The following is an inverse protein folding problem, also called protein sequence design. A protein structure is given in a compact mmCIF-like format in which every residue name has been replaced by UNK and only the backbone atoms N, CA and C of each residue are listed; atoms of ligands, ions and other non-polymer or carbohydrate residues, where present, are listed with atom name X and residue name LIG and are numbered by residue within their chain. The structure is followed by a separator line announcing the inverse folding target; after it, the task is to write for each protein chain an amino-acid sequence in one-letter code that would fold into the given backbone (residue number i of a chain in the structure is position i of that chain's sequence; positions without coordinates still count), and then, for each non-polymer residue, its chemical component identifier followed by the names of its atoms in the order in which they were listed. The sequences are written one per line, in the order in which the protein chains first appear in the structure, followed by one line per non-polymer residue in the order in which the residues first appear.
data_IF_286196237905
#
_entry.id   IF_286196237905
#
_cell.length_a   1.000
_cell.length_b   1.000
_cell.length_c   1.000
_cell.angle_alpha   90.00
_cell.angle_beta   90.00
_cell.angle_gamma   90.00
#
_symmetry.space_group_name_H-M   'P 1'
#
loop_
_entity.id
_entity.type
_entity.pdbx_description
1 polymer ?
#
# COMPACT_ATOMS: atom_id res chain seq x y z
N UNK A 1 24.43 -19.45 4.29
CA UNK A 1 24.28 -18.45 3.03
C UNK A 1 23.82 -19.91 2.18
N UNK A 2 21.88 -19.99 2.27
CA UNK A 2 21.65 -20.59 1.40
C UNK A 2 22.23 -20.70 -0.07
N UNK A 3 22.36 -22.08 -0.81
CA UNK A 3 22.38 -21.42 -2.36
C UNK A 3 21.72 -21.41 -3.50
N UNK A 4 21.87 -20.04 -4.03
CA UNK A 4 21.24 -19.55 -4.91
C UNK A 4 20.28 -20.73 -6.04
N UNK A 5 20.55 -21.52 -6.08
CA UNK A 5 20.28 -22.79 -6.89
C UNK A 5 18.72 -23.23 -6.57
N UNK A 6 18.40 -23.04 -4.80
CA UNK A 6 17.10 -23.57 -4.35
C UNK A 6 15.96 -22.39 -4.14
N UNK A 7 16.25 -20.85 -4.58
CA UNK A 7 15.45 -20.15 -4.51
C UNK A 7 14.26 -20.49 -5.58
N UNK A 8 13.05 -19.75 -5.44
CA UNK A 8 12.02 -20.02 -6.40
C UNK A 8 12.70 -18.17 -7.26
N UNK A 9 12.49 -18.79 -8.28
CA UNK A 9 12.05 -17.46 -9.04
C UNK A 9 10.81 -16.42 -8.91
N UNK A 10 10.91 -15.35 -8.70
CA UNK A 10 10.13 -14.27 -8.25
C UNK A 10 9.46 -14.18 -9.16
N UNK A 11 9.33 -14.09 -10.64
CA UNK A 11 8.21 -14.04 -11.39
C UNK A 11 7.56 -15.28 -11.16
N UNK A 12 7.81 -16.60 -10.43
CA UNK A 12 7.06 -17.67 -10.41
C UNK A 12 6.06 -17.50 -9.41
N UNK A 13 6.43 -16.83 -8.21
CA UNK A 13 5.73 -16.18 -6.57
C UNK A 13 4.87 -15.53 -7.23
N UNK A 14 5.14 -14.67 -8.24
CA UNK A 14 4.15 -13.24 -8.52
C UNK A 14 2.92 -14.07 -9.53
N UNK A 15 3.82 -14.70 -10.02
CA UNK A 15 1.96 -15.21 -10.72
C UNK A 15 1.48 -16.16 -10.13
N UNK A 16 2.17 -17.39 -9.07
CA UNK A 16 1.13 -17.50 -7.95
C UNK A 16 0.46 -17.34 -7.49
N UNK A 17 0.57 -15.28 -7.00
CA UNK A 17 0.23 -14.61 -5.91
C UNK A 17 -1.19 -14.06 -7.11
N UNK A 18 -1.05 -14.27 -8.14
CA UNK A 18 -2.28 -13.78 -9.12
C UNK A 18 -3.24 -14.29 -9.09
N UNK A 19 -2.70 -15.83 -9.39
CA UNK A 19 -3.63 -17.21 -9.54
C UNK A 19 -4.64 -17.37 -8.19
N UNK A 20 -3.57 -16.96 -7.02
CA UNK A 20 -4.34 -17.06 -5.63
C UNK A 20 -5.49 -15.80 -5.52
N UNK A 21 -5.02 -14.73 -5.82
CA UNK A 21 -5.83 -13.14 -5.61
C UNK A 21 -7.05 -13.49 -6.65
N UNK A 22 -7.12 -13.59 -7.70
CA UNK A 22 -8.23 -14.19 -8.31
C UNK A 22 -9.22 -14.95 -7.87
N UNK A 23 -9.20 -16.53 -7.63
CA UNK A 23 -9.39 -17.15 -6.49
C UNK A 23 -10.04 -16.62 -4.82
N UNK A 24 -9.21 -16.07 -4.32
CA UNK A 24 -9.70 -15.02 -3.33
C UNK A 24 -10.65 -13.37 -3.52
N UNK A 25 -10.45 -13.42 -4.49
CA UNK A 25 -11.59 -12.26 -4.72
C UNK A 25 -12.86 -12.86 -5.15
N UNK A 26 -12.91 -14.03 -5.80
CA UNK A 26 -14.04 -14.46 -5.62
C UNK A 26 -14.57 -14.73 -4.64
N UNK A 27 -13.87 -15.71 -3.57
CA UNK A 27 -14.89 -15.92 -2.35
C UNK A 27 -15.18 -14.99 -1.94
N UNK A 28 -14.16 -13.44 -1.41
CA UNK A 28 -14.42 -12.33 -1.04
C UNK A 28 -15.82 -12.01 -1.59
N UNK A 29 -16.46 -12.17 -2.99
CA UNK A 29 -17.42 -11.08 -3.10
C UNK A 29 -18.92 -12.70 -3.21
N UNK A 30 -18.66 -14.14 -3.03
CA UNK A 30 -19.56 -15.12 -2.88
C UNK A 30 -20.06 -14.82 -1.00
N UNK A 31 -18.89 -14.53 -0.32
CA UNK A 31 -19.08 -13.87 1.10
C UNK A 31 -19.75 -13.00 1.41
N UNK A 32 -19.93 -12.04 0.21
CA UNK A 32 -20.84 -10.85 0.41
C UNK A 32 -19.59 -9.64 1.23
N UNK A 33 -18.65 -10.13 1.17
CA UNK A 33 -17.31 -8.79 1.57
C UNK A 33 -16.95 -7.73 0.61
N UNK A 34 -17.10 -8.29 -0.52
CA UNK A 34 -17.23 -7.62 -1.40
C UNK A 34 -18.06 -7.18 -2.44
N UNK A 35 -18.83 -5.83 -2.81
CA UNK A 35 -19.98 -5.85 -3.76
C UNK A 35 -19.45 -6.14 -5.23
N UNK A 36 -20.17 -6.68 -6.41
CA UNK A 36 -19.64 -6.56 -7.58
C UNK A 36 -19.34 -4.97 -7.97
N UNK A 37 -19.68 -4.07 -7.70
CA UNK A 37 -19.59 -2.88 -7.89
C UNK A 37 -18.46 -2.47 -7.43
N UNK A 38 -17.95 -2.74 -6.22
CA UNK A 38 -16.57 -2.38 -5.73
C UNK A 38 -15.54 -2.65 -6.42
N UNK A 39 -15.68 -4.07 -6.80
CA UNK A 39 -14.46 -5.25 -7.71
C UNK A 39 -14.26 -4.40 -9.36
N UNK A 40 -15.87 -3.92 -9.53
CA UNK A 40 -15.45 -3.26 -10.75
C UNK A 40 -14.75 -2.03 -11.23
N UNK A 41 -15.20 -1.05 -10.14
CA UNK A 41 -15.22 0.09 -10.05
C UNK A 41 -13.29 0.28 -9.32
N UNK A 42 -12.83 -0.67 -9.29
CA UNK A 42 -11.89 -0.71 -8.16
C UNK A 42 -11.60 0.47 -7.08
N UNK A 43 -12.92 0.87 -6.88
CA UNK A 43 -12.86 2.06 -5.90
C UNK A 43 -12.73 1.81 -4.47
N UNK A 44 -12.11 2.63 -4.10
CA UNK A 44 -11.48 2.90 -2.63
C UNK A 44 -10.23 1.83 -2.21
N UNK A 45 -10.13 0.97 -1.17
CA UNK A 45 -9.12 0.57 -1.25
C UNK A 45 -8.50 -0.99 -1.28
N UNK A 46 -9.22 -0.88 -2.71
CA UNK A 46 -9.26 -2.51 -3.19
C UNK A 46 -8.12 -2.81 -3.23
N UNK A 47 -6.89 -2.48 -3.71
CA UNK A 47 -5.45 -2.64 -3.87
C UNK A 47 -4.88 -2.94 -2.96
N UNK A 48 -5.09 -2.56 -1.37
CA UNK A 48 -5.10 -3.31 -0.29
C UNK A 48 -5.65 -4.68 0.23
N UNK A 49 -6.78 -3.88 -0.21
CA UNK A 49 -7.99 -5.05 0.44
C UNK A 49 -7.86 -6.40 0.40
N UNK A 50 -8.12 -6.09 -1.35
CA UNK A 50 -7.59 -7.87 -2.45
C UNK A 50 -6.59 -8.22 -1.77
N UNK A 51 -5.41 -8.08 -1.84
CA UNK A 51 -4.28 -8.60 -1.63
C UNK A 51 -4.19 -9.06 -0.15
N UNK A 52 -4.68 -8.28 0.88
CA UNK A 52 -4.77 -8.69 2.26
C UNK A 52 -5.96 -9.84 2.68
N UNK A 53 -7.31 -9.89 1.85
CA UNK A 53 -7.68 -10.97 1.85
C UNK A 53 -7.20 -12.01 1.50
N UNK A 54 -6.35 -12.07 0.02
CA UNK A 54 -5.40 -13.93 -0.18
C UNK A 54 -4.96 -13.86 0.69
N UNK A 55 -4.00 -13.03 1.54
CA UNK A 55 -2.92 -13.79 2.42
C UNK A 55 -3.54 -14.27 3.52
N UNK A 56 -5.03 -13.54 3.72
CA UNK A 56 -5.56 -14.54 4.91
C UNK A 56 -6.46 -15.41 4.68
N UNK A 57 -6.68 -15.73 3.63
CA UNK A 57 -7.37 -16.92 2.94
C UNK A 57 -6.14 -18.32 2.77
N UNK A 58 -5.09 -17.46 2.59
CA UNK A 58 -3.36 -18.41 2.94
C UNK A 58 -3.44 -18.63 3.60
N UNK A 59 -3.43 -17.95 4.86
CA UNK A 59 -3.01 -18.40 6.31
C UNK A 59 -4.05 -19.44 6.86
N UNK A 60 -5.72 -19.18 6.55
CA UNK A 60 -6.95 -20.38 6.94
C UNK A 60 -6.21 -21.84 6.08
N UNK A 61 -5.64 -21.86 5.18
CA UNK A 61 -5.38 -23.18 4.13
C UNK A 61 -4.04 -23.80 4.48
N UNK A 62 -3.00 -22.64 5.11
CA UNK A 62 -1.71 -23.46 5.55
C UNK A 62 -2.05 -24.54 6.22
N UNK A 63 -0.99 -25.30 6.35
CA UNK A 63 -1.11 -26.96 7.11
C UNK A 63 -0.01 -27.51 7.45
N UNK A 64 1.53 -26.48 7.88
CA UNK A 64 2.69 -26.31 7.79
C UNK A 64 2.89 -26.24 8.77
N UNK A 65 4.60 -26.39 9.47
CA UNK A 65 4.78 -25.92 10.50
C UNK A 65 6.68 -26.04 9.84
N UNK A 66 7.25 -25.19 10.04
CA UNK A 66 7.11 -23.83 9.88
C UNK A 66 6.07 -23.59 8.45
N UNK A 67 5.01 -22.79 9.22
CA UNK A 67 4.02 -22.04 7.74
C UNK A 67 4.49 -21.24 6.51
N UNK A 68 3.79 -22.20 5.55
CA UNK A 68 4.31 -22.50 4.26
C UNK A 68 2.87 -21.83 3.48
N UNK A 69 3.01 -20.96 1.90
CA UNK A 69 2.17 -21.11 1.10
C UNK A 69 1.96 -22.05 -0.08
N UNK A 70 1.27 -22.70 -0.26
CA UNK A 70 1.26 -23.61 -1.17
C UNK A 70 1.13 -23.03 -2.25
N UNK A 71 1.79 -23.35 -3.51
CA UNK A 71 2.06 -22.78 -5.09
C UNK A 71 0.90 -23.67 -5.95
N UNK A 72 0.42 -22.93 -6.59
CA UNK A 72 0.02 -23.45 -7.93
C UNK A 72 0.90 -24.49 -9.08
N UNK A 73 0.63 -26.11 -9.31
CA UNK A 73 1.26 -26.87 -9.80
C UNK A 73 1.51 -26.13 -11.49
N UNK A 74 2.79 -26.17 -11.91
CA UNK A 74 3.26 -25.83 -13.27
C UNK A 74 3.05 -26.75 -14.28
N UNK A 75 2.16 -27.85 -14.06
CA UNK A 75 1.79 -28.91 -14.39
C UNK A 75 0.67 -30.04 -13.35
N UNK A 76 -0.35 -30.71 -14.07
CA UNK A 76 -1.08 -31.26 -13.67
C UNK A 76 -0.42 -32.86 -12.95
N UNK A 77 0.67 -32.90 -13.34
CA UNK A 77 1.92 -34.11 -13.34
C UNK A 77 2.77 -33.69 -12.27
N UNK A 78 2.86 -32.48 -12.30
CA UNK A 78 4.11 -31.85 -11.52
C UNK A 78 4.18 -31.91 -9.74
N UNK A 79 5.05 -32.32 -9.01
CA UNK A 79 4.99 -32.43 -7.93
C UNK A 79 4.07 -31.08 -7.08
N UNK A 80 3.47 -31.04 -5.81
CA UNK A 80 3.22 -29.89 -5.04
C UNK A 80 4.50 -29.37 -4.86
N UNK A 81 4.28 -27.78 -5.09
CA UNK A 81 5.60 -27.24 -4.39
C UNK A 81 4.87 -25.83 -3.41
N UNK A 82 5.62 -25.78 -2.26
CA UNK A 82 5.51 -25.07 -1.53
C UNK A 82 6.35 -23.34 -1.33
N UNK A 83 5.73 -22.35 -1.25
CA UNK A 83 6.69 -21.51 -0.46
C UNK A 83 7.17 -21.07 0.90
N UNK A 84 7.87 -21.50 0.92
CA UNK A 84 8.73 -21.53 2.22
C UNK A 84 10.15 -20.52 2.65
N UNK A 85 10.25 -20.27 3.71
CA UNK A 85 11.41 -19.25 3.99
C UNK A 85 12.49 -19.11 3.11
N UNK A 86 12.78 -20.62 3.09
CA UNK A 86 14.37 -20.97 2.25
C UNK A 86 14.27 -21.61 1.05
N UNK A 87 13.43 -21.12 0.59
CA UNK A 87 13.63 -20.85 -0.71
C UNK A 87 12.68 -19.70 -1.62
N UNK A 88 12.14 -18.62 -0.57
CA UNK A 88 11.66 -17.40 -0.89
C UNK A 88 13.00 -16.49 -1.71
N UNK A 89 12.68 -15.74 -2.53
CA UNK A 89 13.00 -15.34 -3.19
C UNK A 89 13.81 -13.80 -1.89
N UNK A 90 14.57 -13.45 -2.22
CA UNK A 90 15.02 -12.32 -0.61
C UNK A 90 14.14 -10.92 -0.80
N UNK A 91 13.83 -10.72 -2.25
CA UNK A 91 12.73 -9.53 -2.41
C UNK A 91 11.31 -9.83 -1.88
N UNK A 92 10.89 -11.32 -1.25
CA UNK A 92 9.06 -11.47 -0.57
C UNK A 92 10.08 -11.90 0.67
N UNK A 93 10.80 -12.09 1.33
CA UNK A 93 11.16 -12.99 2.54
C UNK A 93 10.46 -12.18 3.82
N UNK A 94 10.98 -10.91 3.95
CA UNK A 94 10.04 -9.88 5.02
C UNK A 94 8.52 -10.29 5.20
N UNK A 95 7.89 -10.50 4.19
CA UNK A 95 6.36 -10.13 3.68
C UNK A 95 6.18 -11.82 4.05
N UNK A 96 6.95 -12.11 3.84
CA UNK A 96 6.27 -14.30 4.33
C UNK A 96 6.68 -14.42 5.67
N UNK A 97 7.47 -13.61 6.23
CA UNK A 97 7.77 -13.68 7.85
C UNK A 97 6.68 -12.87 8.50
N UNK A 98 6.17 -11.92 8.31
CA UNK A 98 4.96 -11.42 8.47
C UNK A 98 3.68 -11.68 8.56
N UNK A 99 3.18 -12.22 7.26
CA UNK A 99 2.49 -13.40 7.07
C UNK A 99 2.82 -14.80 7.61
N UNK A 100 3.69 -15.09 8.04
CA UNK A 100 3.98 -16.83 8.34
C UNK A 100 3.64 -16.63 10.26
N UNK A 101 3.87 -15.25 11.19
CA UNK A 101 3.63 -14.66 12.45
C UNK A 101 2.59 -14.80 12.23
N UNK A 102 1.49 -14.28 11.66
CA UNK A 102 0.04 -14.40 11.71
C UNK A 102 -0.52 -15.62 11.57
N UNK A 103 0.10 -16.43 11.33
CA UNK A 103 -1.08 -17.93 10.54
C UNK A 103 -1.44 -18.60 11.80
N UNK A 104 -0.60 -18.43 12.67
CA UNK A 104 -1.62 -19.29 14.09
C UNK A 104 -2.27 -18.28 15.11
N UNK A 105 -1.85 -17.20 14.53
CA UNK A 105 -2.81 -16.19 15.36
C UNK A 105 -4.69 -16.48 14.61
N UNK A 106 -4.51 -16.05 13.19
CA UNK A 106 -5.74 -16.58 12.21
C UNK A 106 -5.99 -17.67 12.72
N UNK A 107 -5.33 -18.82 12.16
CA UNK A 107 -6.09 -20.04 12.85
C UNK A 107 -6.72 -20.17 14.46
N UNK A 108 -6.39 -19.48 15.16
CA UNK A 108 -6.47 -19.76 16.67
C UNK A 108 -8.40 -19.24 16.96
N UNK A 109 -8.23 -17.88 16.20
CA UNK A 109 -9.85 -17.33 16.15
C UNK A 109 -11.03 -18.21 16.23
N UNK A 110 -12.01 -17.59 16.59
CA UNK A 110 -13.14 -18.50 16.63
C UNK A 110 -13.62 -18.05 15.31
N UNK A 111 -14.63 -18.89 14.59
CA UNK A 111 -15.26 -18.66 13.47
C UNK A 111 -16.13 -17.02 13.13
N UNK A 112 -16.47 -16.96 14.29
CA UNK A 112 -16.94 -15.10 13.88
C UNK A 112 -15.91 -14.62 14.32
N UNK A 113 -14.82 -14.44 14.89
CA UNK A 113 -14.01 -13.74 15.07
C UNK A 113 -13.30 -13.70 13.58
N UNK A 114 -12.89 -14.86 12.86
CA UNK A 114 -12.17 -15.05 12.21
C UNK A 114 -13.12 -14.12 10.69
N UNK A 115 -14.28 -14.52 10.48
CA UNK A 115 -15.54 -13.40 9.59
C UNK A 115 -15.30 -11.99 9.99
N UNK A 116 -14.79 -11.51 11.20
CA UNK A 116 -14.89 -10.42 11.73
C UNK A 116 -13.56 -9.33 11.24
N UNK A 117 -12.02 -10.95 11.39
CA UNK A 117 -11.30 -10.43 11.06
C UNK A 117 -11.13 -10.12 9.37
N UNK A 118 -11.77 -10.53 8.51
CA UNK A 118 -12.40 -10.52 6.86
C UNK A 118 -12.83 -8.91 6.99
N UNK A 119 -13.94 -9.17 7.89
CA UNK A 119 -14.56 -7.52 7.38
C UNK A 119 -13.61 -6.44 8.15
N UNK A 120 -12.93 -6.58 9.24
CA UNK A 120 -12.48 -5.82 9.95
C UNK A 120 -10.89 -5.15 8.37
N UNK A 121 -10.16 -6.37 7.71
CA UNK A 121 -9.55 -5.78 6.61
C UNK A 121 -10.18 -4.97 5.15
N UNK A 122 -11.55 -5.20 5.28
CA UNK A 122 -12.26 -4.62 4.31
C UNK A 122 -12.70 -3.61 4.76
N UNK A 123 -12.02 -2.64 6.02
CA UNK A 123 -12.85 -1.70 6.49
C UNK A 123 -13.79 -1.48 6.99
N UNK A 124 -14.62 -2.66 7.22
CA UNK A 124 -16.22 -2.93 7.88
C UNK A 124 -16.02 -3.35 9.23
N UNK A 125 -17.23 -2.96 10.05
CA UNK A 125 -16.97 -2.92 11.18
C UNK A 125 -17.40 -3.95 11.93
N UNK A 126 -16.70 -4.87 13.06
CA UNK A 126 -16.73 -6.25 13.16
C UNK A 126 -18.49 -6.51 13.74
N UNK A 127 -19.44 -7.48 13.52
CA UNK A 127 -20.26 -8.30 14.13
C UNK A 127 -20.23 -8.65 15.32
N UNK A 128 -19.04 -9.39 15.86
CA UNK A 128 -19.45 -9.78 16.96
C UNK A 128 -19.22 -9.29 18.06
N UNK A 129 -19.61 -8.87 19.39
CA UNK A 129 -19.89 -8.49 20.50
C UNK A 129 -19.03 -9.28 21.84
N UNK A 130 -17.83 -8.88 22.49
CA UNK A 130 -17.00 -7.87 22.21
C UNK A 130 -16.01 -8.25 21.24
N UNK A 131 -15.47 -7.38 21.13
CA UNK A 131 -14.95 -7.56 19.59
C UNK A 131 -13.35 -8.09 20.44
N UNK A 132 -12.90 -8.96 19.39
CA UNK A 132 -11.32 -9.61 19.57
C UNK A 132 -10.34 -8.42 19.80
N UNK A 133 -9.50 -8.33 20.90
CA UNK A 133 -8.52 -7.48 20.75
C UNK A 133 -7.24 -7.46 19.09
N UNK A 134 -7.44 -8.54 18.91
CA UNK A 134 -6.20 -8.99 18.20
C UNK A 134 -6.55 -8.70 17.02
N UNK A 135 -7.64 -8.45 16.45
CA UNK A 135 -7.97 -8.42 14.96
C UNK A 135 -7.52 -7.25 14.62
N UNK A 136 -7.85 -6.27 15.16
CA UNK A 136 -7.00 -4.48 14.53
C UNK A 136 -5.59 -4.67 14.09
N UNK A 137 -5.00 -5.76 15.00
CA UNK A 137 -3.12 -6.19 14.96
C UNK A 137 -2.82 -6.53 13.45
N UNK A 138 -3.68 -7.94 14.17
CA UNK A 138 -3.80 -9.02 12.50
C UNK A 138 -4.12 -8.03 11.24
N UNK A 139 -5.01 -7.66 10.76
CA UNK A 139 -5.72 -6.43 10.11
C UNK A 139 -4.34 -5.34 9.42
N UNK A 140 -3.81 -5.08 10.26
CA UNK A 140 -2.98 -4.26 9.99
C UNK A 140 -1.43 -4.85 9.47
N UNK A 141 -1.16 -6.04 9.73
CA UNK A 141 0.17 -6.70 9.95
C UNK A 141 -0.11 -7.20 7.81
N UNK A 142 -1.53 -7.73 8.12
CA UNK A 142 -1.92 -8.46 7.05
C UNK A 142 -1.78 -7.24 5.97
N UNK A 143 -2.76 -5.77 5.94
CA UNK A 143 -2.72 -4.90 4.92
C UNK A 143 -1.31 -3.88 4.88
N UNK A 144 -0.39 -4.31 5.80
CA UNK A 144 0.55 -3.77 5.42
C UNK A 144 1.35 -4.79 4.56
N UNK A 145 1.49 -5.93 4.39
CA UNK A 145 2.03 -6.36 3.25
C UNK A 145 1.80 -6.64 2.02
N UNK A 146 0.65 -6.37 1.93
CA UNK A 146 -0.61 -6.05 0.59
C UNK A 146 -0.40 -4.70 0.19
N UNK A 147 -0.18 -4.00 0.95
CA UNK A 147 0.40 -2.60 0.29
C UNK A 147 1.87 -2.77 -0.38
N UNK A 148 2.67 -3.01 0.19
CA UNK A 148 3.98 -3.50 -0.51
C UNK A 148 3.79 -4.34 -1.66
N UNK A 149 3.30 -5.04 -1.94
CA UNK A 149 2.58 -5.57 -3.05
C UNK A 149 2.27 -5.06 -3.99
N UNK A 150 1.21 -4.32 -3.58
CA UNK A 150 0.31 -3.27 -4.46
C UNK A 150 1.02 -1.78 -5.06
N UNK A 151 2.36 -1.93 -4.16
CA UNK A 151 3.31 -0.63 -4.79
C UNK A 151 4.29 -1.16 -5.89
N UNK A 152 4.03 -2.41 -6.53
CA UNK A 152 4.68 -3.48 -7.37
C UNK A 152 4.06 -3.39 -8.28
N UNK A 153 5.05 -2.76 -9.63
CA UNK A 153 4.71 -2.23 -11.07
C UNK A 153 4.25 -3.70 -11.51
N UNK A 154 4.79 -4.99 -11.51
CA UNK A 154 4.43 -5.89 -12.02
C UNK A 154 3.01 -6.83 -11.41
N UNK A 155 2.88 -6.05 -9.98
CA UNK A 155 1.14 -5.98 -9.66
C UNK A 155 0.05 -5.48 -10.26
N UNK A 156 0.14 -4.02 -10.37
CA UNK A 156 -0.09 -3.12 -10.83
C UNK A 156 -0.60 -2.82 -11.93
N UNK A 157 0.34 -3.73 -13.62
CA UNK A 157 -0.35 -3.75 -14.77
C UNK A 157 -0.83 -4.86 -14.81
N UNK A 158 -0.74 -6.26 -14.23
CA UNK A 158 -1.97 -7.42 -14.34
C UNK A 158 -3.27 -7.35 -13.07
N UNK A 159 -3.05 -6.70 -11.95
CA UNK A 159 -4.30 -5.75 -11.00
C UNK A 159 -5.93 -5.66 -11.95
N UNK A 160 -5.74 -5.47 -13.19
CA UNK A 160 -7.38 -5.07 -13.67
C UNK A 160 -7.43 -6.54 -14.20
N UNK A 161 -6.66 -6.92 -14.81
CA UNK A 161 -7.24 -8.26 -15.44
C UNK A 161 -7.62 -9.44 -14.05
N UNK A 162 -6.87 -10.17 -13.05
CA UNK A 162 -7.39 -10.53 -11.97
C UNK A 162 -8.53 -10.01 -11.49
N UNK A 163 -9.17 -8.72 -11.50
CA UNK A 163 -10.45 -8.33 -10.89
C UNK A 163 -11.35 -8.70 -12.67
N UNK A 164 -11.14 -8.74 -13.62
CA UNK A 164 -11.94 -9.40 -14.50
C UNK A 164 -12.30 -10.60 -14.35
N UNK A 165 -11.69 -11.56 -14.34
CA UNK A 165 -11.18 -13.08 -13.93
C UNK A 165 -12.36 -13.05 -12.47
N UNK A 166 -12.34 -12.15 -11.49
CA UNK A 166 -12.91 -12.61 -10.37
C UNK A 166 -14.64 -12.10 -10.87
N UNK A 167 -14.93 -10.82 -11.51
CA UNK A 167 -16.20 -10.92 -12.02
C UNK A 167 -16.38 -11.39 -12.91
N UNK A 168 -16.02 -12.37 -13.88
CA UNK A 168 -16.18 -13.12 -14.67
C UNK A 168 -16.63 -14.43 -13.69
N UNK A 169 -16.02 -14.68 -13.00
CA UNK A 169 -16.27 -15.83 -12.14
C UNK A 169 -17.36 -15.93 -11.19
N UNK A 170 -18.54 -17.09 -11.32
CA UNK A 170 -19.68 -16.80 -10.88
C UNK A 170 -21.05 -15.84 -11.34
N UNK A 171 -20.66 -15.40 -12.62
CA UNK A 171 -21.73 -14.54 -13.77
C UNK A 171 -22.03 -15.87 -14.40
N UNK A 172 -23.51 -15.91 -13.66
CA UNK A 172 -24.59 -17.00 -14.34
C UNK A 172 -24.94 -16.38 -15.73
N UNK A 173 -24.99 -17.73 -16.73
CA UNK A 173 -24.81 -17.27 -18.08
C UNK A 173 -25.97 -16.31 -18.86
N UNK A 174 -26.86 -15.66 -18.25
CA UNK A 174 -27.74 -14.95 -18.34
C UNK A 174 -28.04 -13.53 -17.54
N UNK A 175 -26.76 -12.88 -17.15
CA UNK A 175 -26.94 -11.58 -16.64
C UNK A 175 -26.57 -10.84 -17.26
N UNK A 176 -27.15 -10.09 -17.76
CA UNK A 176 -27.31 -8.81 -18.69
C UNK A 176 -26.49 -7.43 -18.67
N UNK A 177 -25.54 -7.22 -17.27
CA UNK A 177 -24.98 -6.70 -17.06
C UNK A 177 -23.05 -6.72 -16.88
N UNK A 178 -22.63 -6.78 -18.48
CA UNK A 178 -21.47 -7.02 -18.56
C UNK A 178 -20.12 -5.72 -17.57
N UNK A 179 -20.47 -6.09 -16.95
CA UNK A 179 -19.49 -4.81 -15.20
C UNK A 179 -17.34 -5.46 -16.24
N UNK A 180 -17.06 -3.94 -16.49
CA UNK A 180 -16.30 -4.29 -17.63
C UNK A 180 -15.23 -3.77 -15.62
N UNK A 181 -13.98 -4.52 -15.43
CA UNK A 181 -12.91 -3.66 -14.63
C UNK A 181 -12.46 -2.06 -14.89
N UNK A 182 -12.44 -1.20 -14.46
CA UNK A 182 -12.18 -0.19 -15.09
C UNK A 182 -10.84 0.63 -14.48
N UNK A 183 -9.92 -0.22 -13.79
CA UNK A 183 -8.67 -0.12 -13.04
C UNK A 183 -7.62 0.61 -14.07
N UNK A 184 -6.42 1.26 -14.21
CA UNK A 184 -5.56 2.06 -14.67
C UNK A 184 -4.67 1.70 -13.65
N UNK A 185 -3.81 1.19 -14.15
CA UNK A 185 -2.61 1.60 -12.77
C UNK A 185 -1.63 3.21 -13.62
N UNK A 186 -1.02 3.09 -12.14
CA UNK A 186 -0.08 4.57 -12.13
C UNK A 186 0.59 4.44 -13.76
N UNK A 187 1.23 5.59 -13.90
CA UNK A 187 2.39 5.67 -14.98
C UNK A 187 3.60 4.59 -14.03
N UNK A 188 4.04 4.79 -15.66
CA UNK A 188 6.03 3.56 -15.46
C UNK A 188 6.62 4.85 -15.21
N UNK A 189 7.32 5.25 -13.83
CA UNK A 189 8.68 6.05 -13.98
C UNK A 189 9.89 4.82 -14.41
N UNK A 190 9.88 5.04 -15.30
CA UNK A 190 11.44 4.92 -16.27
C UNK A 190 12.28 5.73 -15.47
N UNK A 191 13.67 5.60 -15.00
CA UNK A 191 14.63 6.18 -13.95
C UNK A 191 15.69 6.53 -15.41
N UNK A 192 15.13 7.04 -16.62
CA UNK A 192 15.97 6.69 -17.82
C UNK A 192 16.57 8.34 -18.01
N UNK A 193 17.04 8.83 -17.41
CA UNK A 193 18.23 10.07 -17.19
C UNK A 193 19.61 9.90 -17.49
N UNK A 194 20.14 8.71 -18.08
CA UNK A 194 21.39 8.33 -18.14
C UNK A 194 21.80 7.43 -19.31
N UNK A 195 21.72 7.40 -20.37
CA UNK A 195 22.12 6.98 -21.56
C UNK A 195 22.41 8.28 -22.48
N UNK A 196 23.68 8.28 -22.87
CA UNK A 196 24.05 9.11 -24.04
C UNK A 196 23.40 8.84 -25.26
N UNK A 197 23.95 10.64 -25.47
CA UNK A 197 23.46 10.71 -26.71
C UNK A 197 24.15 9.97 -28.28
N UNK A 198 23.15 9.63 -28.90
CA UNK A 198 23.27 9.13 -30.29
C UNK A 198 22.88 7.58 -30.48
N UNK A 199 21.40 6.87 -30.96
CA UNK A 199 21.12 6.70 -32.18
C UNK A 199 20.26 6.58 -32.75
N UNK A 200 19.96 6.48 -34.07
CA UNK A 200 18.88 5.54 -34.88
C UNK A 200 16.97 5.52 -34.51
N UNK A 201 16.66 5.67 -35.11
CA UNK A 201 14.96 5.72 -35.15
C UNK A 201 15.31 3.79 -35.50
N UNK A 202 14.12 3.76 -35.62
CA UNK A 202 12.75 2.76 -36.23
C UNK A 202 11.53 2.50 -35.68
N UNK A 203 10.20 2.66 -36.62
CA UNK A 203 9.40 1.95 -36.74
C UNK A 203 8.58 1.50 -35.88
N UNK A 204 7.66 2.40 -35.95
CA UNK A 204 6.03 1.51 -34.70
C UNK A 204 5.31 1.00 -36.19
N UNK A 205 4.62 0.00 -35.43
CA UNK A 205 3.30 -1.10 -36.18
C UNK A 205 2.14 -0.21 -36.23
N UNK A 206 1.42 -0.96 -37.31
CA UNK A 206 0.27 0.18 -38.12
C UNK A 206 -0.81 -0.26 -36.90
N UNK A 207 -1.75 0.44 -36.84
CA UNK A 207 -2.96 0.40 -36.52
C UNK A 207 -3.92 0.20 -37.06
N UNK A 208 -4.73 -0.78 -37.15
CA UNK A 208 -6.13 -1.09 -38.00
C UNK A 208 -7.06 0.07 -38.20
N UNK A 209 -8.36 -0.26 -38.53
CA UNK A 209 -9.21 0.60 -39.05
C UNK A 209 -10.58 0.73 -38.07
N UNK A 210 -10.91 2.09 -38.22
CA UNK A 210 -12.15 2.32 -36.74
C UNK A 210 -13.48 1.73 -37.55
N UNK A 211 -14.16 0.99 -36.55
CA UNK A 211 -15.74 0.75 -36.65
C UNK A 211 -16.51 1.80 -35.99
N UNK A 212 -16.74 2.77 -36.90
CA UNK A 212 -18.02 3.63 -36.85
C UNK A 212 -18.81 3.21 -35.38
N UNK A 213 -19.13 4.16 -34.61
CA UNK A 213 -20.50 4.07 -33.08
C UNK A 213 -20.31 5.74 -33.36
N UNK A 214 -21.90 5.93 -33.26
CA UNK A 214 -22.01 7.42 -32.79
C UNK A 214 -21.45 8.13 -31.53
N UNK A 215 -21.81 9.43 -31.39
CA UNK A 215 -21.05 9.75 -30.30
C UNK A 215 -21.59 9.97 -29.20
N UNK A 216 -20.82 9.04 -28.33
CA UNK A 216 -21.72 8.78 -26.57
C UNK A 216 -21.82 9.83 -26.02
N UNK A 217 -22.58 10.46 -25.52
CA UNK A 217 -22.65 11.60 -24.34
C UNK A 217 -21.57 11.66 -23.28
N UNK A 218 -20.96 12.75 -22.70
CA UNK A 218 -19.56 12.99 -22.32
C UNK A 218 -20.14 12.59 -20.75
N UNK A 219 -18.88 11.36 -20.05
CA UNK A 219 -19.26 11.29 -18.59
C UNK A 219 -18.73 12.35 -17.99
N UNK A 220 -19.37 12.75 -16.94
CA UNK A 220 -18.71 13.67 -16.30
C UNK A 220 -17.23 13.37 -15.28
N UNK A 221 -16.06 13.39 -16.32
CA UNK A 221 -14.82 13.26 -15.12
C UNK A 221 -13.81 13.78 -16.22
N UNK A 222 -14.12 15.18 -16.57
CA UNK A 222 -13.10 16.39 -16.58
C UNK A 222 -13.35 17.14 -15.29
N UNK A 223 -11.94 16.49 -14.14
CA UNK A 223 -11.74 17.67 -13.17
C UNK A 223 -11.16 19.24 -14.21
N UNK A 224 -11.71 20.23 -13.59
CA UNK A 224 -11.38 21.43 -13.85
C UNK A 224 -9.98 21.43 -12.91
N UNK A 225 -9.40 21.31 -14.45
CA UNK A 225 -7.53 20.93 -14.42
C UNK A 225 -6.73 22.77 -13.28
N UNK A 226 -7.47 23.36 -13.28
CA UNK A 226 -7.25 24.73 -13.11
C UNK A 226 -8.11 24.75 -11.83
N UNK A 227 -8.22 24.56 -11.10
CA UNK A 227 -8.44 24.86 -9.14
C UNK A 227 -7.57 25.85 -8.56
N UNK A 228 -8.01 26.74 -8.39
CA UNK A 228 -6.62 27.22 -7.22
C UNK A 228 -6.19 26.32 -6.08
N UNK A 229 -7.22 25.89 -5.79
CA UNK A 229 -7.47 24.76 -4.62
C UNK A 229 -6.19 23.78 -4.61
N UNK A 230 -6.23 22.82 -5.89
CA UNK A 230 -5.52 21.80 -6.30
C UNK A 230 -4.34 22.10 -6.50
N UNK A 231 -3.69 23.38 -7.00
CA UNK A 231 -2.84 24.06 -7.13
C UNK A 231 -1.96 24.31 -5.89
N UNK A 232 -2.33 24.69 -4.77
CA UNK A 232 -1.91 25.10 -3.55
C UNK A 232 -1.52 23.98 -3.04
N UNK A 233 -2.87 22.62 -2.75
CA UNK A 233 -2.41 21.74 -2.11
C UNK A 233 -1.18 20.74 -3.02
N UNK A 234 -1.44 20.26 -4.48
CA UNK A 234 -0.19 20.32 -4.86
C UNK A 234 1.48 20.89 -4.71
N UNK A 235 1.48 22.36 -4.42
CA UNK A 235 2.86 23.29 -3.76
C UNK A 235 2.83 22.64 -2.55
N UNK A 236 1.97 22.33 -1.65
CA UNK A 236 2.29 22.08 -0.31
C UNK A 236 2.90 20.70 -0.53
N UNK A 237 2.41 19.65 -1.23
CA UNK A 237 3.17 18.48 -1.15
C UNK A 237 4.43 18.10 -1.83
N UNK A 238 4.80 19.11 -2.52
CA UNK A 238 6.46 19.31 -3.58
C UNK A 238 6.89 19.99 -2.66
N UNK A 239 6.79 20.95 -2.17
CA UNK A 239 7.34 21.86 -0.79
C UNK A 239 8.06 20.47 0.29
N UNK A 240 6.52 20.04 0.88
CA UNK A 240 7.61 18.56 1.45
C UNK A 240 8.27 17.77 1.54
N UNK A 241 7.37 17.62 -0.17
CA UNK A 241 8.33 15.82 -0.58
C UNK A 241 10.13 16.74 -0.87
N UNK A 242 10.52 17.90 -1.44
CA UNK A 242 11.71 18.67 -1.52
C UNK A 242 12.30 18.66 0.20
N UNK A 243 11.54 19.36 0.50
CA UNK A 243 12.07 19.16 1.85
C UNK A 243 12.94 17.68 2.70
N UNK A 244 11.74 16.64 2.21
CA UNK A 244 11.75 15.07 2.58
C UNK A 244 13.55 14.75 2.04
N UNK A 245 13.56 15.03 1.10
CA UNK A 245 14.17 14.70 0.37
C UNK A 245 15.78 15.39 0.70
N UNK A 246 15.78 16.81 0.98
CA UNK A 246 17.36 17.52 1.11
C UNK A 246 17.28 16.93 2.40
N UNK A 247 16.61 16.38 3.56
CA UNK A 247 16.46 15.81 4.68
C UNK A 247 16.77 14.18 4.90
N UNK A 248 16.89 13.44 3.54
CA UNK A 248 16.83 11.80 3.88
C UNK A 248 18.09 11.50 2.85
N UNK A 249 19.12 10.70 3.91
CA UNK A 249 19.96 9.94 2.75
C UNK A 249 19.58 8.66 2.60
N UNK A 250 18.86 8.17 3.25
CA UNK A 250 18.74 6.74 2.93
C UNK A 250 18.05 6.24 1.78
N UNK A 251 16.93 7.63 1.14
CA UNK A 251 16.07 7.74 0.12
C UNK A 251 17.36 7.67 -1.22
N UNK A 252 17.97 8.70 -0.96
CA UNK A 252 19.37 8.33 -1.77
C UNK A 252 19.89 6.83 -2.26
N UNK A 253 19.82 6.62 -1.34
CA UNK A 253 20.45 5.08 -1.27
C UNK A 253 19.48 3.50 -1.66
N UNK A 254 18.00 4.27 -1.75
CA UNK A 254 17.37 3.37 -1.75
C UNK A 254 16.54 3.77 -3.44
N UNK A 255 16.76 4.69 -3.89
CA UNK A 255 16.54 5.03 -4.96
C UNK A 255 17.80 4.70 -6.12
N UNK A 256 18.95 3.98 -5.88
CA UNK A 256 19.57 3.58 -6.33
C UNK A 256 19.49 1.82 -6.66
N UNK A 257 18.82 1.40 -5.37
CA UNK A 257 19.00 0.03 -5.59
C UNK A 257 16.95 -0.84 -5.82
N UNK A 258 16.20 0.31 -5.28
CA UNK A 258 14.49 0.17 -5.43
C UNK A 258 14.30 1.34 -5.91
N UNK A 259 14.09 2.03 -6.98
CA UNK A 259 13.64 3.33 -7.42
C UNK A 259 12.08 3.48 -6.96
N UNK A 260 11.20 2.03 -7.28
CA UNK A 260 9.76 1.86 -7.27
C UNK A 260 9.71 2.32 -5.85
N UNK A 261 10.51 1.73 -4.89
CA UNK A 261 10.08 1.99 -3.22
C UNK A 261 10.64 3.27 -2.87
N UNK A 262 11.26 3.74 -3.32
CA UNK A 262 12.11 4.75 -2.83
C UNK A 262 11.36 6.15 -3.39
N UNK A 263 10.77 6.14 -4.34
CA UNK A 263 9.43 6.90 -5.02
C UNK A 263 8.31 7.04 -3.86
N UNK A 264 7.70 5.54 -3.98
CA UNK A 264 6.82 5.61 -2.63
C UNK A 264 7.09 5.76 -1.67
N UNK A 265 8.06 5.74 -0.79
CA UNK A 265 8.72 6.30 0.70
C UNK A 265 8.88 8.04 0.71
N UNK A 266 9.16 8.48 -0.37
CA UNK A 266 9.52 10.26 -0.64
C UNK A 266 7.78 10.20 -0.68
N UNK A 267 6.82 9.98 -0.96
CA UNK A 267 5.70 10.85 -1.25
C UNK A 267 4.98 10.60 0.66
N UNK A 268 4.94 9.30 0.60
CA UNK A 268 4.37 8.91 2.40
C UNK A 268 5.29 9.45 3.28
N UNK A 269 6.28 9.90 3.48
CA UNK A 269 7.18 10.65 4.09
C UNK A 269 6.81 12.39 3.81
N UNK A 270 6.49 12.38 3.07
CA UNK A 270 5.85 13.91 2.29
C UNK A 270 4.45 14.24 2.72
N UNK A 271 3.65 12.73 3.10
CA UNK A 271 2.70 13.10 3.28
C UNK A 271 2.29 13.36 5.13
N UNK A 272 3.37 12.45 5.34
CA UNK A 272 3.80 12.56 7.16
C UNK A 272 3.80 14.10 7.47
N UNK A 273 4.97 14.50 6.54
CA UNK A 273 5.73 16.09 6.80
C UNK A 273 4.27 17.20 7.21
N UNK A 274 3.72 17.09 5.75
CA UNK A 274 2.25 17.89 5.75
C UNK A 274 1.84 17.52 7.02
N UNK A 275 1.08 16.50 7.72
CA UNK A 275 0.47 15.71 8.22
C UNK A 275 1.27 16.34 9.70
N UNK A 276 2.36 16.55 9.94
CA UNK A 276 2.80 17.00 11.31
C UNK A 276 3.26 18.52 11.35
N UNK A 277 3.49 19.06 10.51
CA UNK A 277 3.90 20.53 10.61
C UNK A 277 2.87 21.16 9.79
N UNK A 278 1.82 21.04 9.05
CA UNK A 278 1.15 21.97 8.49
C UNK A 278 -0.60 21.33 8.36
N UNK A 279 -0.99 20.68 8.42
CA UNK A 279 -2.10 20.31 9.22
C UNK A 279 -2.76 21.29 10.53
N UNK A 280 -3.52 22.08 10.61
CA UNK A 280 -3.96 22.70 11.45
C UNK A 280 -4.98 22.05 12.32
N UNK A 281 -5.48 21.89 13.97
CA UNK A 281 -6.33 21.38 14.60
C UNK A 281 -7.96 21.56 13.40
N UNK A 282 -8.38 22.91 13.13
CA UNK A 282 -9.14 22.95 11.98
C UNK A 282 -9.69 21.36 11.18
N UNK A 283 -8.42 21.03 10.77
CA UNK A 283 -8.11 20.01 9.54
C UNK A 283 -7.54 21.00 8.27
N UNK A 284 -7.71 21.89 8.12
CA UNK A 284 -7.31 22.84 7.41
C UNK A 284 -5.57 22.37 6.88
N UNK A 285 -5.42 22.90 6.02
CA UNK A 285 -3.71 22.74 5.35
C UNK A 285 -2.87 23.99 4.93
N UNK A 286 -2.12 24.04 5.97
CA UNK A 286 -1.11 25.58 5.66
C UNK A 286 0.30 25.10 5.06
N UNK A 287 0.63 25.30 4.49
CA UNK A 287 1.80 25.56 3.78
C UNK A 287 3.01 26.92 4.06
N UNK A 288 1.89 27.68 4.45
CA UNK A 288 2.58 28.89 4.78
C UNK A 288 2.38 30.07 3.17
N UNK A 289 3.07 31.22 3.42
CA UNK A 289 3.10 32.49 2.17
C UNK A 289 1.42 32.14 1.50
N UNK A 290 0.51 32.19 2.58
CA UNK A 290 -0.90 32.27 2.30
C UNK A 290 -1.38 31.05 1.48
N UNK A 291 -1.11 30.04 1.61
CA UNK A 291 -1.09 28.83 1.04
C UNK A 291 -2.43 27.82 1.71
N UNK A 292 -2.84 28.67 3.11
CA UNK A 292 -4.26 27.81 2.93
C UNK A 292 -5.31 27.14 2.39
N UNK A 293 -5.57 25.85 2.80
CA UNK A 293 -6.32 24.84 2.10
C UNK A 293 -7.58 24.45 2.88
N UNK A 294 -8.17 24.51 3.03
CA UNK A 294 -9.71 24.86 3.96
C UNK A 294 -10.61 23.45 2.95
N UNK A 295 -12.01 22.31 3.64
CA UNK A 295 -11.93 20.94 3.40
C UNK A 295 -13.29 21.88 2.52
N UNK A 296 -13.82 23.11 2.35
CA UNK A 296 -14.46 24.35 2.00
C UNK A 296 -13.96 24.39 0.61
N UNK A 297 -12.97 24.78 0.18
CA UNK A 297 -12.15 25.44 -0.91
C UNK A 297 -12.40 23.74 -1.94
N UNK A 298 -11.35 22.35 -1.07
CA UNK A 298 -11.35 21.47 -1.73
C UNK A 298 -12.56 20.88 -2.66
N UNK A 299 -11.50 20.53 -4.43
CA UNK A 299 -13.27 19.85 -5.33
C UNK A 299 -13.90 18.72 -4.02
N UNK A 300 -14.83 18.38 -4.71
CA UNK A 300 -15.69 17.56 -3.95
C UNK A 300 -14.52 15.93 -3.93
N UNK A 301 -13.90 15.61 -5.53
CA UNK A 301 -13.36 14.52 -5.50
C UNK A 301 -12.41 14.37 -4.93
N UNK A 302 -11.56 15.36 -4.35
CA UNK A 302 -10.29 15.12 -3.66
C UNK A 302 -10.84 15.82 -2.01
N UNK A 303 -12.11 15.54 -1.58
CA UNK A 303 -12.11 15.90 -0.28
C UNK A 303 -11.81 14.73 0.58
N UNK A 304 -12.05 13.45 -0.25
CA UNK A 304 -11.91 12.43 0.70
C UNK A 304 -10.64 12.28 1.42
N UNK A 305 -9.34 12.58 0.08
CA UNK A 305 -8.16 12.80 0.29
C UNK A 305 -7.60 14.02 1.73
N UNK A 306 -8.58 14.82 1.65
CA UNK A 306 -8.26 16.11 2.46
C UNK A 306 -8.49 16.21 3.66
N UNK A 307 -9.44 15.22 3.75
CA UNK A 307 -10.10 15.16 5.17
C UNK A 307 -9.24 13.64 5.81
N UNK A 308 -8.55 12.84 5.07
CA UNK A 308 -7.62 11.48 5.13
C UNK A 308 -6.62 12.41 5.82
N UNK A 309 -5.49 13.32 4.86
CA UNK A 309 -4.85 13.93 5.53
C UNK A 309 -5.05 14.49 6.72
N UNK A 310 -6.30 15.47 6.90
CA UNK A 310 -6.66 16.09 7.90
C UNK A 310 -6.57 14.76 9.55
N UNK A 311 -6.97 13.83 9.26
CA UNK A 311 -7.20 12.32 10.12
C UNK A 311 -5.73 12.41 10.85
N UNK A 312 -4.78 12.06 9.36
CA UNK A 312 -3.32 11.46 9.77
C UNK A 312 -2.73 12.98 10.66
N UNK A 313 -2.97 14.19 10.21
CA UNK A 313 -2.13 15.13 11.06
C UNK A 313 -2.81 15.20 12.79
N UNK A 314 -4.03 15.38 12.67
CA UNK A 314 -4.35 15.22 14.29
C UNK A 314 -3.83 13.49 14.85
N UNK A 315 -3.70 12.58 14.30
CA UNK A 315 -2.85 11.05 14.60
C UNK A 315 -1.90 11.54 15.17
N UNK A 316 -0.90 12.13 14.04
CA UNK A 316 0.40 12.74 14.44
C UNK A 316 0.80 13.42 15.66
N UNK A 317 -0.40 14.25 15.64
CA UNK A 317 -0.58 15.48 16.73
C UNK A 317 -0.20 14.61 18.13
N UNK A 318 -1.41 13.57 18.20
CA UNK A 318 -1.78 12.90 19.05
C UNK A 318 -0.59 11.90 19.20
N UNK A 319 -0.02 10.87 18.70
CA UNK A 319 1.01 10.29 18.88
C UNK A 319 2.23 11.33 19.52
N UNK A 320 2.84 12.44 19.12
CA UNK A 320 3.94 13.42 18.91
C UNK A 320 3.61 13.80 20.72
N UNK A 321 2.14 14.07 20.90
CA UNK A 321 1.77 14.76 22.28
C UNK A 321 2.28 13.55 23.59
N UNK A 322 1.33 12.51 23.77
CA UNK A 322 1.94 11.25 24.09
C UNK A 322 2.77 11.06 24.11
N UNK A 323 4.61 10.73 22.84
CA UNK A 323 5.74 10.26 23.41
C UNK A 323 6.07 11.61 24.11
N UNK A 324 6.10 12.81 23.61
CA UNK A 324 6.64 14.21 24.76
C UNK A 324 6.04 13.75 26.30
N UNK A 325 5.30 13.28 26.42
CA UNK A 325 4.92 13.09 27.51
C UNK A 325 5.75 12.06 28.08
N UNK A 326 5.65 10.67 27.69
CA UNK A 326 6.05 9.67 27.96
C UNK A 326 7.78 9.75 27.62
N UNK A 327 8.49 10.43 27.53
CA UNK A 327 9.88 11.24 27.56
C UNK A 327 10.04 12.38 28.67
N UNK A 328 8.88 13.02 29.31
CA UNK A 328 9.40 13.50 30.45
C UNK A 328 9.08 12.24 31.64
N UNK A 329 8.01 11.39 31.59
CA UNK A 329 8.15 10.75 32.54
C UNK A 329 8.95 9.58 32.57
N UNK A 330 9.68 9.32 31.98
CA UNK A 330 11.04 8.24 31.65
C UNK A 330 12.44 9.15 32.24
N UNK A 331 12.37 10.59 31.76
CA UNK A 331 13.73 11.44 32.40
C UNK A 331 13.33 12.02 34.19
N UNK A 332 12.31 11.61 34.27
CA UNK A 332 11.81 12.15 35.81
C UNK A 332 11.93 10.79 36.53
N UNK A 333 12.14 10.02 35.92
CA UNK A 333 12.52 8.38 36.60
C UNK A 333 13.90 7.85 36.53
N UNK A 334 14.70 9.01 35.68
CA UNK A 334 16.12 8.64 35.00
C UNK A 334 16.06 6.90 34.52
N UNK A 335 14.78 6.54 33.46
CA UNK A 335 15.12 5.80 32.57
C UNK A 335 15.67 6.00 30.96
N UNK A 336 15.69 5.51 30.22
CA UNK A 336 16.63 5.61 29.11
C UNK A 336 14.58 5.68 28.59
N UNK A 337 15.22 7.01 27.09
CA UNK A 337 13.86 7.92 26.76
C UNK A 337 13.42 7.08 25.99
N UNK A 338 12.33 6.60 25.33
CA UNK A 338 11.34 5.24 24.72
C UNK A 338 12.03 6.11 23.09
N UNK A 339 12.14 5.47 22.11
CA UNK A 339 11.83 5.77 20.81
C UNK A 339 10.55 6.34 21.02
N UNK A 340 10.19 7.65 20.33
CA UNK A 340 9.54 7.76 19.56
C UNK A 340 8.69 7.23 18.48
N UNK A 341 7.41 7.31 18.58
CA UNK A 341 6.48 6.37 17.67
C UNK A 341 6.13 6.80 16.02
N UNK A 342 6.42 8.47 16.11
CA UNK A 342 6.64 8.88 14.63
C UNK A 342 8.01 8.59 13.68
N UNK A 343 8.89 8.37 14.84
CA UNK A 343 10.69 8.05 14.04
C UNK A 343 10.10 6.41 13.86
N UNK A 344 9.37 5.19 14.30
CA UNK A 344 9.43 4.23 14.14
C UNK A 344 8.17 4.43 13.13
N UNK A 345 7.68 5.37 13.07
CA UNK A 345 6.66 5.36 11.74
C UNK A 345 7.41 5.88 10.65
N UNK A 346 8.73 6.59 10.30
CA UNK A 346 9.65 7.25 9.25
C UNK A 346 10.22 5.78 8.82
N UNK A 347 10.68 4.86 9.73
CA UNK A 347 11.38 3.84 9.57
C UNK A 347 11.03 3.17 8.54
N UNK A 348 9.31 2.80 9.40
CA UNK A 348 8.70 1.73 8.34
C UNK A 348 8.60 2.33 6.57
N UNK A 349 8.13 3.47 6.57
CA UNK A 349 8.03 3.86 5.51
C UNK A 349 9.15 4.01 4.56
N UNK A 350 9.80 4.00 4.93
CA UNK A 350 11.53 3.63 4.62
C UNK A 350 11.73 2.49 4.12
N UNK A 351 11.91 1.55 5.08
CA UNK A 351 12.19 0.15 4.91
C UNK A 351 11.18 -0.88 4.75
N UNK A 352 10.48 -0.67 4.82
CA UNK A 352 8.88 -1.37 4.53
C UNK A 352 8.69 -2.02 5.34
N UNK A 353 7.81 -3.11 5.19
CA UNK A 353 6.94 -4.20 6.18
C UNK A 353 8.23 -5.43 6.73
N UNK A 354 8.07 -4.93 7.97
CA UNK A 354 9.07 -6.45 9.00
C UNK A 354 10.58 -5.52 8.97
N UNK A 355 10.43 -3.84 8.62
CA UNK A 355 11.97 -3.55 8.76
C UNK A 355 12.46 -3.55 10.37
N UNK A 356 11.36 -3.39 11.48
CA UNK A 356 11.52 -3.02 12.89
C UNK A 356 11.68 -5.03 13.60
N UNK A 357 11.36 -5.74 12.49
CA UNK A 357 11.86 -7.50 12.77
C UNK A 357 13.38 -7.59 13.04
N UNK A 358 13.72 -7.38 11.39
CA UNK A 358 15.21 -7.62 10.88
C UNK A 358 15.86 -6.76 11.96
N UNK A 359 15.63 -5.87 12.33
CA UNK A 359 16.60 -4.81 13.41
C UNK A 359 16.65 -5.25 14.89
N UNK A 360 15.30 -5.35 15.00
CA UNK A 360 15.45 -6.05 16.57
C UNK A 360 16.41 -6.78 17.09
N UNK A 361 16.23 -8.25 16.02
CA UNK A 361 17.20 -8.97 16.62
C UNK A 361 17.03 -10.08 18.04
N UNK A 362 16.45 -9.49 18.86
CA UNK A 362 16.33 -9.83 20.12
C UNK A 362 14.70 -10.76 20.58
N UNK A 363 14.33 -11.96 20.39
CA UNK A 363 14.01 -12.88 20.88
C UNK A 363 13.99 -12.73 22.24
N UNK A 364 13.10 -11.92 23.31
CA UNK A 364 13.08 -11.83 24.76
C UNK A 364 11.94 -11.00 25.18
N UNK A 365 10.97 -11.54 26.03
CA UNK A 365 10.05 -11.60 27.08
C UNK A 365 9.40 -10.37 27.58
N UNK A 366 9.52 -9.46 26.54
CA UNK A 366 8.60 -8.06 26.32
C UNK A 366 7.63 -8.01 25.04
N UNK A 367 7.10 -8.87 24.45
CA UNK A 367 6.60 -8.84 23.31
C UNK A 367 5.01 -8.69 23.02
N UNK A 368 4.59 -8.82 24.62
CA UNK A 368 2.87 -8.47 24.71
C UNK A 368 2.86 -6.85 25.04
N UNK A 369 3.80 -5.86 25.36
CA UNK A 369 3.51 -4.66 25.24
C UNK A 369 3.91 -3.48 24.39
N UNK A 370 4.81 -4.36 23.65
CA UNK A 370 5.73 -3.71 22.57
C UNK A 370 5.08 -4.02 21.38
N UNK A 371 4.32 -5.57 20.99
CA UNK A 371 3.17 -5.55 19.79
C UNK A 371 2.27 -4.62 20.08
N UNK A 372 1.69 -4.34 20.80
CA UNK A 372 0.19 -2.86 20.87
C UNK A 372 0.87 -1.91 20.34
N UNK A 373 2.34 -0.97 20.38
CA UNK A 373 2.71 0.05 20.20
C UNK A 373 3.05 -0.24 18.87
N UNK A 374 3.81 -1.45 18.03
CA UNK A 374 3.89 -1.76 17.01
C UNK A 374 2.70 -1.12 16.67
N UNK A 375 2.01 -2.42 16.67
CA UNK A 375 0.50 -2.45 16.21
C UNK A 375 -0.01 -1.28 15.59
N UNK A 376 0.00 -0.03 16.65
CA UNK A 376 -0.46 1.40 16.29
C UNK A 376 0.66 2.08 15.50
N UNK A 377 1.85 1.87 15.24
CA UNK A 377 2.69 2.34 14.29
C UNK A 377 2.48 1.99 12.99
N UNK A 378 2.29 0.67 12.92
CA UNK A 378 1.99 -0.57 11.98
C UNK A 378 0.44 -0.27 11.51
N UNK A 379 -0.59 0.46 12.12
CA UNK A 379 -1.63 0.49 11.26
C UNK A 379 -1.52 2.11 10.80
N UNK A 380 -0.78 2.70 11.58
CA UNK A 380 -0.65 4.38 10.80
C UNK A 380 0.06 4.23 9.92
N UNK A 381 1.12 3.83 9.34
CA UNK A 381 1.72 3.63 8.79
C UNK A 381 1.42 3.80 7.31
N UNK A 382 0.63 2.50 7.26
CA UNK A 382 -0.86 1.55 6.65
C UNK A 382 -1.23 2.85 5.89
N UNK A 383 -1.97 3.66 7.13
CA UNK A 383 -2.69 4.78 6.47
C UNK A 383 -2.50 6.07 5.96
N UNK A 384 -0.96 6.26 6.20
CA UNK A 384 -0.66 7.14 5.09
C UNK A 384 -0.21 6.72 3.92
N UNK A 385 0.30 5.26 3.59
CA UNK A 385 0.36 5.03 2.57
C UNK A 385 -0.71 4.10 1.83
N UNK A 386 -1.56 4.20 2.51
CA UNK A 386 -3.13 3.91 1.22
C UNK A 386 -3.70 5.51 0.69
N UNK A 387 -3.13 6.96 1.71
CA UNK A 387 -3.39 7.90 1.47
C UNK A 387 -2.34 8.25 0.06
N UNK A 388 -0.65 7.72 0.20
CA UNK A 388 0.06 7.64 -1.17
C UNK A 388 -0.31 6.84 -2.10
N UNK A 389 -0.72 6.46 -2.11
CA UNK A 389 -1.63 4.86 -3.10
C UNK A 389 -2.93 6.05 -3.56
N UNK A 390 -3.75 6.38 -2.96
CA UNK A 390 -4.76 7.28 -3.35
C UNK A 390 -4.16 8.36 -4.35
N UNK A 391 -3.26 9.07 -3.72
CA UNK A 391 -2.69 10.66 -4.38
C UNK A 391 -2.50 10.21 -6.04
N UNK A 392 -1.62 9.09 -6.19
CA UNK A 392 -1.16 8.57 -7.55
C UNK A 392 -2.05 8.54 -8.04
N UNK A 393 -3.25 7.79 -8.15
CA UNK A 393 -4.47 8.16 -8.57
C UNK A 393 -4.68 9.22 -9.31
N UNK A 394 -5.02 10.53 -8.68
CA UNK A 394 -5.20 11.41 -9.72
C UNK A 394 -4.84 12.02 -10.41
N UNK A 395 -5.03 12.88 -11.50
CA UNK A 395 -4.25 12.56 -12.84
C UNK A 395 -3.43 13.79 -12.20
N UNK A 396 -3.89 14.83 -11.90
CA UNK A 396 -3.35 16.46 -11.73
C UNK A 396 -2.19 16.01 -10.83
N UNK A 397 -2.06 14.92 -9.87
CA UNK A 397 -0.86 14.48 -9.36
C UNK A 397 0.34 13.58 -10.01
N UNK A 398 -0.12 12.94 -11.17
CA UNK A 398 0.61 12.26 -11.76
C UNK A 398 0.83 12.73 -12.97
N UNK A 399 0.69 13.47 -13.46
CA UNK A 399 1.49 14.49 -14.29
C UNK A 399 2.76 14.94 -13.96
N UNK A 400 2.57 15.82 -12.91
CA UNK A 400 3.70 16.57 -12.29
C UNK A 400 5.24 15.68 -11.40
N UNK A 401 4.54 14.47 -10.89
CA UNK A 401 5.07 13.61 -10.15
C UNK A 401 6.16 13.50 -10.82
N UNK A 402 6.39 12.64 -12.34
CA UNK A 402 7.50 12.84 -13.14
C UNK A 402 8.36 13.94 -13.07
N UNK A 403 8.39 15.30 -12.99
CA UNK A 403 9.28 16.15 -13.32
C UNK A 403 10.03 16.04 -11.59
N UNK A 404 8.90 15.94 -11.02
CA UNK A 404 9.77 16.21 -9.43
C UNK A 404 10.63 15.30 -9.27
N UNK A 405 10.34 14.05 -10.02
CA UNK A 405 11.31 12.86 -9.60
C UNK A 405 12.44 12.63 -10.73
N UNK A 406 12.41 13.49 -11.80
CA UNK A 406 13.78 13.37 -12.70
C UNK A 406 14.51 14.57 -11.97
N UNK A 407 13.97 15.63 -11.26
CA UNK A 407 14.75 16.15 -10.17
C UNK A 407 15.51 15.84 -9.07
N UNK A 408 14.82 14.66 -9.05
CA UNK A 408 15.28 13.61 -7.47
C UNK A 408 16.50 12.79 -8.12
N UNK A 409 16.37 12.25 -9.58
CA UNK A 409 17.21 11.62 -10.14
C UNK A 409 18.91 12.31 -10.05
N UNK A 410 18.78 13.80 -10.23
CA UNK A 410 19.58 14.73 -10.70
C UNK A 410 20.17 15.15 -9.19
N UNK A 411 19.31 15.20 -8.05
CA UNK A 411 19.64 15.78 -6.90
C UNK A 411 20.55 14.38 -5.85
N UNK A 412 20.07 13.61 -5.89
CA UNK A 412 20.54 12.87 -5.07
C UNK A 412 21.32 11.52 -5.65
N UNK A 413 21.75 11.59 -7.27
CA UNK A 413 22.26 10.96 -8.11
C UNK A 413 23.63 11.36 -7.98
N UNK A 414 24.44 12.69 -7.16
CA UNK A 414 25.65 12.69 -7.21
C UNK A 414 25.68 12.13 -5.56
#
# INVERSE_FOLDING_TARGET
MIPEENKLPEQYVQDSFHSYLKSSLTQAKVEKLLEPEVLASAEGDLMITGPALCLYFAALRSTTIPPSVPLPRSSKSAPPRELTESNCPPTFLSFLRVWASNVSRIQGLEPNSQHDLARVICGLPPLTQPVDPALSGIAADLRAVAIEISQRRSFQDRYATDLQAALDAGSSSGSTLKVKASFVPPPVYDASGYTDSKSTGKTSPPASPASAFPPRTPSPMLFLEHSPAIERIRQILYAALGDVLAGSHTLGRLLKWDPPRAYFASVSLAILEVGTRAVNPDGSVDGGAGMKVTLGECPEGLKPLMRELAGIGRQAGEMSAEDDKGAVEALEKGEEMPEPRLERVRKMLEGGVGYDRDASGVGGRDEGRRRSVEGRAVAFSNRINALALNISKVKAFRERQAEVFDILSAVCGT
#
